data_IF_764216520124
#
_entry.id   IF_764216520124
#
_cell.length_a   1.000
_cell.length_b   1.000
_cell.length_c   1.000
_cell.angle_alpha   90.00
_cell.angle_beta   90.00
_cell.angle_gamma   90.00
#
_symmetry.space_group_name_H-M   'P 1'
#
loop_
_entity.id
_entity.type
_entity.pdbx_description
1 polymer ?
#
# COMPACT_ATOMS: atom_id res chain seq x y z
N UNK A 1 -28.14 19.86 1.16
CA UNK A 1 -26.80 19.26 1.51
C UNK A 1 -26.60 18.37 0.25
N UNK A 2 -26.05 18.30 -0.70
CA UNK A 2 -25.12 18.10 -1.25
C UNK A 2 -23.64 17.11 -0.84
N UNK A 3 -24.34 15.91 -0.46
CA UNK A 3 -23.43 14.78 0.37
C UNK A 3 -22.19 14.85 -0.55
N UNK A 4 -21.05 14.84 -0.16
CA UNK A 4 -19.47 15.02 -0.90
C UNK A 4 -19.19 13.88 -1.61
N UNK A 5 -20.03 13.43 -2.86
CA UNK A 5 -19.89 12.33 -3.64
C UNK A 5 -18.42 12.07 -3.54
N UNK A 6 -17.17 13.04 -3.39
CA UNK A 6 -15.71 12.71 -3.49
C UNK A 6 -15.50 11.78 -2.58
N UNK A 7 -15.93 12.13 -1.15
CA UNK A 7 -15.85 11.61 0.02
C UNK A 7 -15.72 9.79 -0.02
N UNK A 8 -16.83 9.45 -0.44
CA UNK A 8 -16.91 7.95 -0.53
C UNK A 8 -16.39 7.51 -1.90
N UNK A 9 -15.77 8.33 -2.85
CA UNK A 9 -15.20 7.33 -3.95
C UNK A 9 -13.59 8.02 -3.49
N UNK A 10 -13.34 7.97 -2.74
CA UNK A 10 -11.59 8.76 -2.59
C UNK A 10 -11.14 7.49 -1.95
N UNK A 11 -11.27 6.39 -0.98
CA UNK A 11 -10.76 5.44 -0.88
C UNK A 11 -10.42 4.48 -2.16
N UNK A 12 -11.98 4.14 -2.72
CA UNK A 12 -12.10 3.21 -4.07
C UNK A 12 -10.64 3.51 -4.74
N UNK A 13 -10.54 5.09 -4.97
CA UNK A 13 -9.69 5.45 -6.23
C UNK A 13 -8.03 5.98 -5.71
N UNK A 14 -7.63 5.79 -4.22
CA UNK A 14 -6.36 5.45 -3.54
C UNK A 14 -6.28 4.25 -4.13
N UNK A 15 -7.00 2.48 -3.60
CA UNK A 15 -6.70 1.48 -4.14
C UNK A 15 -6.61 1.45 -5.19
N UNK A 16 -7.22 1.73 -6.27
CA UNK A 16 -6.95 1.80 -7.93
C UNK A 16 -5.88 2.33 -8.37
N UNK A 17 -5.29 3.75 -7.25
CA UNK A 17 -3.88 4.22 -7.93
C UNK A 17 -3.11 2.98 -7.37
N UNK A 18 -2.73 2.98 -6.14
CA UNK A 18 -1.68 1.90 -5.99
C UNK A 18 -1.38 1.12 -6.60
N UNK A 19 -2.71 0.05 -7.14
CA UNK A 19 -2.58 -1.12 -7.78
C UNK A 19 -1.83 -0.77 -9.68
N UNK A 20 -2.35 0.74 -9.83
CA UNK A 20 -1.72 1.19 -11.20
C UNK A 20 -0.54 0.86 -10.59
N UNK A 21 -0.30 2.05 -10.00
CA UNK A 21 1.57 2.35 -9.78
C UNK A 21 2.03 1.06 -9.37
N UNK A 22 1.88 0.10 -8.92
CA UNK A 22 2.60 -1.08 -8.21
C UNK A 22 3.21 -2.11 -9.82
N UNK A 23 2.09 -1.52 -11.24
CA UNK A 23 1.86 -2.18 -12.13
C UNK A 23 2.64 -1.92 -13.20
N UNK A 24 3.56 -0.21 -12.78
CA UNK A 24 4.15 0.44 -13.90
C UNK A 24 2.74 0.97 -15.19
N UNK A 25 1.96 0.92 -14.63
CA UNK A 25 0.72 1.24 -15.75
C UNK A 25 0.48 2.93 -15.63
N UNK A 26 1.08 3.48 -15.13
CA UNK A 26 1.40 4.86 -14.76
C UNK A 26 2.33 5.82 -15.80
N UNK A 27 1.53 6.32 -16.85
CA UNK A 27 2.35 6.45 -17.96
C UNK A 27 3.98 7.50 -18.12
N UNK A 28 3.85 8.37 -17.23
CA UNK A 28 5.01 9.07 -16.73
C UNK A 28 4.74 10.22 -15.42
N UNK A 29 5.96 10.76 -15.23
CA UNK A 29 5.84 11.31 -13.56
C UNK A 29 4.85 12.50 -13.70
N UNK A 30 4.30 13.38 -14.93
CA UNK A 30 3.48 13.96 -14.77
C UNK A 30 2.03 13.85 -14.48
N UNK A 31 1.98 12.64 -14.71
CA UNK A 31 0.37 12.14 -15.00
C UNK A 31 0.56 11.47 -12.85
N UNK A 32 1.59 10.88 -12.51
CA UNK A 32 1.61 10.00 -11.26
C UNK A 32 1.73 11.64 -10.52
N UNK A 33 1.85 12.84 -10.35
CA UNK A 33 2.10 14.25 -10.02
C UNK A 33 0.54 14.65 -10.25
N UNK A 34 0.10 14.23 -10.56
CA UNK A 34 -1.39 15.03 -11.05
C UNK A 34 -2.65 13.95 -10.34
N UNK A 35 -2.04 12.68 -10.39
CA UNK A 35 -2.83 11.86 -9.46
C UNK A 35 -2.89 11.69 -7.82
N UNK A 36 -1.55 12.22 -7.26
CA UNK A 36 -1.17 12.03 -6.11
C UNK A 36 -2.24 13.40 -5.69
N UNK A 37 -1.68 14.90 -6.29
CA UNK A 37 -2.67 15.78 -5.63
C UNK A 37 -4.13 15.80 -5.60
N UNK A 38 -4.56 14.93 -6.80
CA UNK A 38 -6.48 15.06 -6.96
C UNK A 38 -6.78 13.78 -5.83
N UNK A 39 -5.61 12.97 -5.35
CA UNK A 39 -6.14 11.76 -4.48
C UNK A 39 -5.52 12.35 -2.69
N UNK A 40 -4.70 13.51 -2.53
CA UNK A 40 -4.52 14.26 -1.45
C UNK A 40 -3.37 13.49 -0.79
N UNK A 41 -2.32 12.77 -1.53
CA UNK A 41 -1.48 12.10 -1.21
C UNK A 41 -0.66 13.02 -0.27
N UNK A 42 0.16 13.24 0.98
CA UNK A 42 1.12 13.64 0.91
C UNK A 42 2.36 13.16 0.44
N UNK A 43 2.65 12.86 -0.65
CA UNK A 43 3.96 12.43 -1.20
C UNK A 43 4.34 12.85 -2.35
N UNK A 44 5.30 13.44 -2.73
CA UNK A 44 5.90 13.76 -3.99
C UNK A 44 6.46 12.82 -5.21
N UNK A 45 6.73 12.96 -6.14
CA UNK A 45 7.14 11.90 -7.44
C UNK A 45 8.46 11.55 -7.30
N UNK A 46 9.41 12.04 -6.81
CA UNK A 46 11.00 11.73 -6.03
C UNK A 46 10.97 11.46 -4.93
N UNK A 47 9.94 11.00 -3.85
CA UNK A 47 9.51 10.24 -2.83
C UNK A 47 10.75 9.15 -3.00
N UNK A 48 12.09 8.60 -1.86
CA UNK A 48 11.98 7.60 -1.70
C UNK A 48 10.78 6.13 -1.10
N UNK A 49 10.94 5.39 -1.70
CA UNK A 49 9.41 4.37 -1.27
C UNK A 49 10.20 3.10 -1.18
N UNK A 50 8.99 2.33 -0.30
CA UNK A 50 9.84 0.56 -0.26
C UNK A 50 8.92 -0.37 -1.08
N UNK A 51 9.34 -1.51 -1.57
CA UNK A 51 8.08 -2.58 -1.64
C UNK A 51 8.50 -3.65 -0.97
N UNK A 52 6.78 -3.45 -0.15
CA UNK A 52 7.24 -4.49 0.73
C UNK A 52 5.91 -5.78 0.55
N UNK A 53 6.49 -7.06 0.54
CA UNK A 53 5.44 -8.15 0.94
C UNK A 53 5.57 -8.73 1.81
N UNK A 54 4.02 -9.40 1.67
CA UNK A 54 4.20 -10.33 2.90
C UNK A 54 3.49 -11.24 2.34
N UNK A 55 3.95 -13.19 2.80
CA UNK A 55 3.30 -14.20 2.20
C UNK A 55 2.53 -14.51 3.46
N UNK A 56 0.96 -14.79 2.75
CA UNK A 56 -0.10 -15.38 3.71
C UNK A 56 0.17 -16.78 3.83
N UNK A 57 -0.20 -17.36 4.91
CA UNK A 57 -0.19 -18.81 5.20
C UNK A 57 -2.10 -19.14 5.46
N UNK A 58 -2.15 -20.07 3.98
CA UNK A 58 -3.18 -20.87 3.76
C UNK A 58 -4.44 -19.58 3.62
N UNK A 59 -3.98 -18.68 2.84
CA UNK A 59 -4.59 -17.47 2.40
C UNK A 59 -6.01 -17.44 1.21
N UNK A 60 -5.64 -18.54 0.45
CA UNK A 60 -6.76 -19.36 -0.01
C UNK A 60 -8.17 -19.38 0.69
N UNK A 61 -7.60 -21.07 1.54
CA UNK A 61 -8.78 -21.33 2.76
C UNK A 61 -9.57 -19.84 3.31
N UNK A 62 -8.55 -18.98 3.79
CA UNK A 62 -9.05 -18.28 4.77
C UNK A 62 -9.93 -16.98 3.81
N UNK A 63 -9.64 -16.78 2.87
CA UNK A 63 -10.71 -16.37 1.75
C UNK A 63 -11.82 -16.56 0.93
N UNK A 64 -12.05 -18.18 1.99
CA UNK A 64 -13.04 -19.06 1.18
C UNK A 64 -13.76 -19.54 2.71
N UNK A 65 -13.35 -19.20 3.44
CA UNK A 65 -14.17 -19.93 4.93
C UNK A 65 -14.50 -18.73 5.62
N UNK A 66 -13.19 -17.91 6.04
CA UNK A 66 -13.14 -17.18 7.31
C UNK A 66 -13.26 -15.98 6.47
N UNK A 67 -13.01 -15.03 5.57
CA UNK A 67 -13.42 -13.92 4.92
C UNK A 67 -14.12 -14.18 3.94
N UNK A 68 -15.83 -13.87 4.19
CA UNK A 68 -16.95 -14.20 3.57
C UNK A 68 -16.64 -12.53 2.94
N UNK A 69 -16.29 -11.42 2.90
CA UNK A 69 -16.54 -10.07 2.56
C UNK A 69 -15.82 -9.90 0.96
N UNK A 70 -15.00 -10.91 0.50
CA UNK A 70 -14.27 -10.76 -0.83
C UNK A 70 -12.94 -9.70 -0.36
N UNK A 71 -11.75 -9.97 -1.05
CA UNK A 71 -10.61 -10.26 -1.05
C UNK A 71 -10.02 -8.18 -1.22
N UNK A 72 -11.15 -7.65 -2.14
CA UNK A 72 -11.15 -5.88 -1.80
C UNK A 72 -11.66 -5.24 -0.74
N UNK A 73 -12.42 -5.96 -0.09
CA UNK A 73 -12.43 -5.74 1.46
C UNK A 73 -11.57 -6.04 2.54
N UNK A 74 -10.81 -6.94 2.40
CA UNK A 74 -9.39 -7.71 3.41
C UNK A 74 -8.59 -6.26 2.88
N UNK A 75 -8.16 -6.17 1.46
CA UNK A 75 -6.94 -5.24 1.33
C UNK A 75 -7.33 -3.84 2.06
N UNK A 76 -8.79 -3.26 2.03
CA UNK A 76 -8.71 -2.08 2.93
C UNK A 76 -9.06 -2.88 4.65
N UNK A 77 -9.54 -3.89 4.80
CA UNK A 77 -9.07 -3.50 6.17
C UNK A 77 -7.77 -3.95 6.57
N UNK A 78 -6.55 -4.94 5.96
CA UNK A 78 -5.02 -4.53 6.23
C UNK A 78 -4.68 -3.36 5.76
N UNK A 79 -5.22 -2.67 5.19
CA UNK A 79 -5.02 -1.01 5.25
C UNK A 79 -5.23 -0.61 6.21
N UNK A 80 -6.38 -0.67 7.15
CA UNK A 80 -6.31 0.24 8.00
C UNK A 80 -6.01 -0.21 9.20
N UNK A 81 -5.10 -1.69 8.68
CA UNK A 81 -3.90 -1.71 10.26
C UNK A 81 -2.88 -1.00 10.40
N UNK A 82 -2.40 -0.53 9.03
CA UNK A 82 -1.16 0.32 9.04
C UNK A 82 -1.47 1.71 9.75
N UNK A 83 0.06 2.28 9.35
CA UNK A 83 0.20 3.55 10.67
C UNK A 83 -0.86 4.54 9.49
N UNK A 84 -1.34 5.88 9.95
CA UNK A 84 -1.36 6.85 9.28
C UNK A 84 -0.87 7.88 8.89
N UNK A 85 -0.78 8.51 7.87
CA UNK A 85 0.19 9.31 7.10
C UNK A 85 1.42 10.48 8.26
N UNK A 86 0.61 10.35 9.45
CA UNK A 86 1.60 11.66 10.24
C UNK A 86 2.60 11.03 10.83
N UNK A 87 2.63 9.46 10.70
CA UNK A 87 3.83 8.90 10.89
C UNK A 87 5.40 9.04 10.01
N UNK A 88 4.79 9.88 9.20
CA UNK A 88 6.03 10.51 8.18
C UNK A 88 6.25 9.26 6.66
N UNK A 89 4.92 8.60 7.00
CA UNK A 89 4.81 7.27 6.01
C UNK A 89 3.66 7.25 5.34
N UNK A 90 3.51 7.22 3.96
CA UNK A 90 2.82 6.81 3.25
C UNK A 90 2.14 5.55 3.11
N UNK A 91 1.27 4.84 3.52
CA UNK A 91 1.34 2.70 3.16
C UNK A 91 0.05 3.07 1.67
N UNK A 92 0.30 2.26 0.94
CA UNK A 92 -0.60 1.59 0.22
C UNK A 92 -0.65 0.29 -0.01
N UNK A 93 -1.50 -0.66 0.26
CA UNK A 93 -1.96 -1.59 0.18
C UNK A 93 -2.36 -1.61 -1.63
N UNK A 94 -1.13 -2.16 -2.18
CA UNK A 94 -1.17 -2.26 -4.21
C UNK A 94 -2.46 -3.46 -4.20
N UNK A 95 -2.17 -4.74 -3.76
CA UNK A 95 -2.82 -6.35 -4.16
C UNK A 95 -3.07 -6.80 -2.72
N UNK A 96 -3.85 -7.76 -2.60
CA UNK A 96 -3.96 -8.84 -2.33
C UNK A 96 -4.41 -9.78 -3.20
N UNK A 97 -3.39 -11.09 -3.32
CA UNK A 97 -3.61 -12.15 -3.87
C UNK A 97 -3.43 -13.19 -2.31
N UNK A 98 -4.45 -14.31 -2.72
CA UNK A 98 -4.11 -15.59 -1.75
C UNK A 98 -3.02 -16.16 -0.62
N UNK A 99 -2.34 -15.67 -1.83
CA UNK A 99 -0.52 -16.02 -1.22
C UNK A 99 -0.03 -14.92 -0.56
N UNK A 100 -0.13 -13.77 -0.94
CA UNK A 100 0.64 -12.09 -1.01
C UNK A 100 -0.33 -11.33 -0.82
N UNK A 101 0.08 -10.46 0.31
CA UNK A 101 0.08 -8.86 0.20
C UNK A 101 1.22 -7.95 -0.21
N UNK A 102 0.54 -6.99 -1.33
CA UNK A 102 1.54 -6.15 -1.75
C UNK A 102 1.24 -4.37 -1.37
N UNK A 103 2.41 -3.90 -0.79
CA UNK A 103 2.64 -2.90 -0.30
C UNK A 103 3.45 -2.27 -0.54
N UNK A 104 3.13 -0.55 -0.82
CA UNK A 104 4.01 0.05 -0.97
C UNK A 104 3.80 0.97 0.16
N UNK A 105 5.15 1.19 0.79
CA UNK A 105 5.65 2.24 1.46
C UNK A 105 6.07 3.42 1.27
N UNK A 106 5.64 5.03 1.47
CA UNK A 106 6.58 6.03 0.70
C UNK A 106 7.00 6.93 1.42
N UNK A 107 7.75 7.71 1.08
CA UNK A 107 8.04 8.95 2.47
C UNK A 107 7.51 10.41 2.24
N UNK A 108 7.12 10.39 3.32
CA UNK A 108 6.65 12.04 3.12
C UNK A 108 7.55 12.97 3.45
N UNK A 109 7.56 14.29 3.06
CA UNK A 109 8.24 14.89 2.96
C UNK A 109 9.06 15.49 4.40
N UNK A 110 10.73 15.82 4.38
CA UNK A 110 11.61 15.17 5.10
C UNK A 110 11.73 14.47 6.01
N UNK A 111 11.24 13.02 5.34
CA UNK A 111 11.81 11.62 5.84
C UNK A 111 13.13 11.15 4.69
N UNK A 112 14.33 10.87 5.37
CA UNK A 112 15.27 10.51 4.41
C UNK A 112 14.86 8.64 3.68
N UNK A 113 15.61 7.77 2.94
CA UNK A 113 15.45 6.89 2.67
C UNK A 113 16.24 5.43 3.94
N UNK A 114 16.77 5.87 4.60
CA UNK A 114 17.42 4.96 5.37
C UNK A 114 16.40 5.49 6.53
N UNK A 115 15.78 6.13 7.37
CA UNK A 115 14.41 6.09 8.06
C UNK A 115 13.45 5.67 7.34
N UNK A 116 12.91 5.71 6.12
CA UNK A 116 11.84 5.68 5.67
C UNK A 116 12.04 3.59 6.12
N UNK A 117 13.75 3.05 5.50
CA UNK A 117 13.52 1.77 5.41
C UNK A 117 13.24 0.89 6.58
N UNK A 118 13.87 1.93 7.47
CA UNK A 118 13.85 1.36 9.34
C UNK A 118 11.99 1.19 10.22
N UNK A 119 11.10 2.40 9.41
CA UNK A 119 10.00 2.73 9.59
C UNK A 119 9.11 1.59 9.36
N UNK A 120 9.31 1.35 7.87
CA UNK A 120 8.87 0.30 7.10
C UNK A 120 8.86 -1.23 7.68
N UNK A 121 10.15 -1.42 8.06
CA UNK A 121 10.69 -2.66 8.81
C UNK A 121 9.47 -3.06 10.06
N UNK A 122 9.84 -1.76 10.77
CA UNK A 122 9.00 -1.79 12.10
C UNK A 122 7.26 -1.83 11.94
N UNK A 123 6.73 -1.23 10.85
CA UNK A 123 5.60 -1.33 10.75
C UNK A 123 4.71 -2.32 10.26
N UNK A 124 5.59 -2.62 8.97
CA UNK A 124 5.57 -4.57 8.28
C UNK A 124 5.63 -5.69 9.58
N UNK A 125 6.30 -5.68 10.30
CA UNK A 125 6.83 -6.34 11.42
C UNK A 125 5.42 -6.03 12.78
N UNK A 126 4.67 -4.94 12.82
CA UNK A 126 3.68 -4.63 13.63
C UNK A 126 2.22 -5.22 12.94
N UNK A 127 2.13 -4.61 11.60
CA UNK A 127 1.19 -5.58 10.50
C UNK A 127 1.29 -6.75 10.74
N UNK A 128 2.03 -7.25 10.25
CA UNK A 128 2.16 -9.45 10.66
C UNK A 128 1.34 -9.84 11.63
N UNK A 129 2.09 -9.10 12.73
CA UNK A 129 1.10 -9.48 14.12
C UNK A 129 -0.06 -9.00 14.37
N UNK A 130 -0.49 -8.00 13.82
CA UNK A 130 -2.05 -7.77 13.87
C UNK A 130 -3.11 -7.91 12.80
N UNK A 131 -2.23 -8.89 12.08
CA UNK A 131 -3.20 -9.14 10.59
C UNK A 131 -3.57 -10.81 11.47
N UNK A 132 -2.65 -11.38 12.28
CA UNK A 132 -3.07 -12.62 13.25
C UNK A 132 -3.76 -12.10 14.20
N UNK A 133 -3.69 -11.14 15.24
CA UNK A 133 -4.57 -10.77 16.48
C UNK A 133 -6.00 -10.18 15.96
N UNK A 134 -6.18 -9.43 15.34
CA UNK A 134 -7.68 -8.99 14.46
C UNK A 134 -8.40 -9.69 13.55
N UNK A 135 -7.00 -10.31 12.27
CA UNK A 135 -8.34 -10.95 11.11
C UNK A 135 -7.83 -12.36 11.22
N UNK A 136 -7.05 -12.97 13.02
CA UNK A 136 -6.64 -14.43 12.36
C UNK A 136 -5.96 -14.84 10.94
N UNK A 137 -5.10 -14.26 10.33
CA UNK A 137 -4.98 -13.96 9.19
C UNK A 137 -3.24 -14.40 9.14
N UNK A 138 -2.47 -15.58 9.53
CA UNK A 138 -1.46 -15.60 9.62
C UNK A 138 -0.79 -15.27 8.41
N UNK A 139 0.74 -14.73 8.54
CA UNK A 139 1.57 -13.82 7.55
C UNK A 139 2.73 -13.95 7.89
N UNK A 140 3.94 -13.68 6.64
CA UNK A 140 5.12 -13.47 7.27
C UNK A 140 5.62 -12.23 6.47
N UNK A 141 6.87 -11.37 6.87
CA UNK A 141 7.21 -10.98 5.85
C UNK A 141 8.47 -11.55 4.82
N UNK A 142 7.84 -10.88 3.66
CA UNK A 142 9.11 -12.00 2.68
C UNK A 142 9.85 -11.12 2.18
N UNK A 143 9.89 -9.70 1.98
CA UNK A 143 10.24 -8.56 1.41
C UNK A 143 10.43 -7.52 1.47
N UNK A 144 11.41 -6.72 1.81
CA UNK A 144 11.22 -4.98 1.95
C UNK A 144 12.05 -4.58 0.75
N UNK A 145 12.08 -3.99 -0.23
CA UNK A 145 12.63 -3.72 -1.27
C UNK A 145 12.99 -2.55 -1.76
N UNK A 146 13.95 -1.30 -1.38
CA UNK A 146 13.99 0.11 -1.07
C UNK A 146 13.48 0.43 -2.86
N UNK A 147 13.25 2.17 -3.24
CA UNK A 147 13.18 2.32 -4.17
C UNK A 147 13.71 4.00 -4.29
N UNK A 148 14.49 4.39 -5.42
CA UNK A 148 14.89 5.53 -5.12
C UNK A 148 14.20 6.40 -5.09
N UNK A 149 13.11 6.43 -6.21
CA UNK A 149 12.14 7.72 -6.38
C UNK A 149 10.89 6.70 -6.64
N UNK A 150 9.27 7.20 -6.35
CA UNK A 150 8.39 6.71 -6.71
C UNK A 150 8.24 6.37 -8.03
N UNK A 151 8.55 7.92 -9.10
CA UNK A 151 8.47 7.63 -10.00
C UNK A 151 8.80 6.47 -11.21
N UNK A 152 10.29 6.09 -10.40
CA UNK A 152 10.89 5.13 -10.92
C UNK A 152 10.02 3.71 -11.43
N UNK A 153 9.16 3.56 -10.14
CA UNK A 153 7.51 2.54 -10.92
C UNK A 153 6.87 2.73 -11.69
N UNK A 154 6.70 3.68 -11.87
CA UNK A 154 5.73 4.16 -13.21
C UNK A 154 6.57 3.57 -14.97
N UNK A 155 7.98 3.90 -14.73
CA UNK A 155 8.97 4.21 -16.06
C UNK A 155 9.61 2.66 -15.74
N UNK A 156 9.08 1.58 -14.89
CA UNK A 156 9.79 -0.12 -14.64
C UNK A 156 7.98 -0.74 -15.47
N UNK A 157 7.87 -0.66 -16.35
CA UNK A 157 7.12 -1.60 -17.25
C UNK A 157 7.47 -3.20 -16.67
N UNK A 158 6.87 -3.52 -15.35
CA UNK A 158 6.83 -4.78 -15.59
C UNK A 158 6.40 -5.70 -16.81
N UNK A 159 7.38 -6.27 -17.55
CA UNK A 159 7.36 -7.08 -19.06
C UNK A 159 6.11 -8.16 -18.77
#
# INVERSE_FOLDING_TARGET
>A
MEGNGLGVLLPEMRLDFWDSLWHGQISNAAVLSRRLTVLELPVTTDAPCCKCVLRLTHGDAYLDHIWRYGRDRLRVAVGNLLPMADSGVVYGVCRLTPRHVYILACATEGVDADTLQERAHLDIQRLVRSLDEYLDLRSELKEIVPVEALAKLAEDRTA
#
